data_IF_730562678131
#
_entry.id   IF_730562678131
#
_cell.length_a   1.000
_cell.length_b   1.000
_cell.length_c   1.000
_cell.angle_alpha   90.00
_cell.angle_beta   90.00
_cell.angle_gamma   90.00
#
_symmetry.space_group_name_H-M   'P 1'
#
loop_
_entity.id
_entity.type
_entity.pdbx_description
1 polymer ?
#
# COMPACT_ATOMS: atom_id res chain seq x y z
N UNK A 1 16.80 -5.45 -9.61
CA UNK A 1 16.07 -4.17 -8.58
C UNK A 1 14.91 -5.01 -7.83
N UNK A 2 14.83 -4.85 -6.81
CA UNK A 2 13.46 -5.94 -6.04
C UNK A 2 12.28 -5.26 -6.51
N UNK A 3 11.32 -5.46 -6.36
CA UNK A 3 9.91 -4.94 -6.92
C UNK A 3 9.11 -5.52 -5.74
N UNK A 4 7.52 -4.94 -5.04
CA UNK A 4 7.42 -5.77 -4.80
C UNK A 4 5.42 -5.35 -5.55
N UNK A 5 4.85 -6.46 -5.42
CA UNK A 5 3.38 -6.48 -6.10
C UNK A 5 2.35 -6.09 -4.95
N UNK A 6 1.60 -5.08 -4.61
CA UNK A 6 1.05 -4.46 -4.02
C UNK A 6 -0.51 -4.72 -5.10
N UNK A 7 -1.43 -5.87 -3.91
CA UNK A 7 -2.83 -5.45 -4.64
C UNK A 7 -3.56 -4.63 -4.03
N UNK A 8 -4.12 -3.77 -5.07
CA UNK A 8 -4.72 -2.67 -4.58
C UNK A 8 -6.30 -3.07 -5.05
N UNK A 9 -7.25 -2.84 -4.18
CA UNK A 9 -8.99 -3.40 -4.51
C UNK A 9 -9.80 -1.67 -5.06
N UNK A 10 -10.50 -1.73 -5.69
CA UNK A 10 -11.48 -0.78 -6.08
C UNK A 10 -13.22 -1.63 -5.26
N UNK A 11 -13.69 -0.86 -4.81
CA UNK A 11 -15.48 -1.10 -4.36
C UNK A 11 -15.86 -0.29 -5.43
N UNK A 12 -16.97 -1.47 -6.29
CA UNK A 12 -17.29 -1.00 -7.41
C UNK A 12 -17.24 -0.46 -8.95
N UNK A 13 -17.46 0.09 -9.61
CA UNK A 13 -17.12 1.46 -10.68
C UNK A 13 -17.02 2.52 -10.42
N UNK A 14 -16.62 2.24 -9.25
CA UNK A 14 -16.28 4.41 -8.47
C UNK A 14 -14.51 4.32 -8.64
N UNK A 15 -14.17 5.03 -9.59
CA UNK A 15 -12.95 5.14 -9.87
C UNK A 15 -11.87 5.87 -8.05
N UNK A 16 -12.90 6.46 -7.17
CA UNK A 16 -12.12 7.18 -6.72
C UNK A 16 -12.42 6.29 -4.61
N UNK A 17 -11.84 5.19 -5.46
CA UNK A 17 -12.58 4.09 -3.76
C UNK A 17 -11.43 2.98 -4.22
N UNK A 18 -9.86 3.54 -4.02
CA UNK A 18 -9.21 2.71 -3.44
C UNK A 18 -8.77 2.05 -2.30
N UNK A 19 -8.36 0.82 -2.22
CA UNK A 19 -7.89 0.20 -0.61
C UNK A 19 -6.43 -0.63 -0.91
N UNK A 20 -5.91 -0.44 0.19
CA UNK A 20 -4.74 -1.34 -0.09
C UNK A 20 -5.31 -3.09 0.02
N UNK A 21 -5.27 -4.09 -0.25
CA UNK A 21 -5.60 -5.14 0.48
C UNK A 21 -4.77 -6.22 0.64
N UNK A 22 -3.10 -5.74 0.04
CA UNK A 22 -2.37 -7.14 0.49
C UNK A 22 -0.74 -6.41 0.10
N UNK A 23 0.01 -7.42 0.15
CA UNK A 23 1.41 -7.32 0.01
C UNK A 23 2.46 -8.76 -0.55
N UNK A 24 2.62 -9.08 -1.83
CA UNK A 24 3.34 -10.12 -2.29
C UNK A 24 4.80 -9.57 -2.91
N UNK A 25 5.60 -10.63 -2.77
CA UNK A 25 6.96 -10.39 -3.64
C UNK A 25 6.52 -11.46 -4.83
N UNK A 26 5.98 -12.27 -5.25
CA UNK A 26 5.73 -13.36 -6.06
C UNK A 26 4.48 -13.63 -6.50
N UNK A 27 4.10 -14.31 -7.45
CA UNK A 27 3.25 -14.45 -8.21
C UNK A 27 2.14 -15.41 -7.25
N UNK A 28 2.71 -16.56 -6.72
CA UNK A 28 1.86 -17.11 -5.58
C UNK A 28 1.58 -16.80 -4.53
N UNK A 29 1.88 -15.85 -3.92
CA UNK A 29 1.62 -14.67 -2.91
C UNK A 29 0.78 -14.11 -3.35
N UNK A 30 0.56 -13.51 -4.42
CA UNK A 30 -0.15 -12.26 -5.08
C UNK A 30 -1.68 -13.38 -5.97
N UNK A 31 -1.61 -14.41 -6.51
CA UNK A 31 -2.63 -15.50 -6.18
C UNK A 31 -3.46 -15.80 -5.46
N UNK A 32 -2.38 -15.91 -4.22
CA UNK A 32 -3.21 -17.01 -3.11
C UNK A 32 -3.65 -15.08 -1.74
N UNK A 33 -3.44 -14.19 -2.15
CA UNK A 33 -4.41 -13.09 -1.49
C UNK A 33 -5.50 -12.82 -2.51
N UNK A 34 -5.39 -12.30 -4.14
CA UNK A 34 -6.38 -12.26 -5.05
C UNK A 34 -7.99 -13.21 -4.39
N UNK A 35 -7.36 -14.59 -4.34
CA UNK A 35 -8.31 -15.80 -4.55
C UNK A 35 -9.29 -15.13 -3.50
N UNK A 36 -8.90 -15.00 -2.36
CA UNK A 36 -9.85 -14.38 -0.94
C UNK A 36 -9.86 -13.02 -1.14
N UNK A 37 -9.88 -12.46 -2.29
CA UNK A 37 -10.80 -11.16 -2.11
C UNK A 37 -11.85 -11.06 -3.34
N UNK A 38 -11.85 -12.15 -4.10
CA UNK A 38 -12.62 -12.64 -5.26
C UNK A 38 -14.11 -12.41 -4.62
N UNK A 39 -14.93 -10.90 -4.56
CA UNK A 39 -16.42 -10.21 -4.71
C UNK A 39 -16.15 -9.67 -5.74
N UNK A 40 -17.91 -9.91 -6.32
CA UNK A 40 -18.54 -9.48 -7.70
C UNK A 40 -18.34 -7.49 -7.55
N UNK A 41 -18.35 -7.36 -6.06
CA UNK A 41 -18.16 -5.54 -5.69
C UNK A 41 -16.87 -5.34 -5.82
N UNK A 42 -15.51 -6.06 -5.85
CA UNK A 42 -14.29 -6.03 -5.59
C UNK A 42 -13.60 -5.96 -6.77
N UNK A 43 -12.62 -5.03 -7.63
CA UNK A 43 -12.00 -4.96 -8.24
C UNK A 43 -10.42 -5.24 -7.92
N UNK A 44 -9.75 -6.32 -8.10
CA UNK A 44 -8.68 -5.93 -7.79
C UNK A 44 -7.65 -5.55 -8.83
N UNK A 45 -7.14 -5.34 -8.74
CA UNK A 45 -5.52 -5.20 -10.05
C UNK A 45 -4.11 -5.34 -8.83
N UNK A 46 -3.52 -5.27 -9.49
CA UNK A 46 -1.57 -5.16 -9.39
C UNK A 46 -1.12 -4.23 -9.46
N UNK A 47 -0.46 -3.65 -8.61
CA UNK A 47 0.36 -2.52 -8.68
C UNK A 47 1.84 -3.14 -8.71
N UNK A 48 3.12 -2.76 -9.37
CA UNK A 48 4.43 -3.27 -9.16
C UNK A 48 5.40 -1.91 -8.72
N UNK A 49 5.63 -1.92 -7.54
CA UNK A 49 6.72 -0.77 -6.92
C UNK A 49 8.05 -1.01 -6.64
N UNK A 50 8.90 -0.67 -7.38
CA UNK A 50 10.38 -0.86 -6.89
C UNK A 50 10.14 -0.77 -5.28
N UNK A 51 11.49 -1.22 -4.70
CA UNK A 51 11.58 -1.70 -3.56
C UNK A 51 12.78 -0.44 -3.31
N UNK A 52 13.13 0.69 -2.07
CA UNK A 52 14.42 1.08 -1.65
C UNK A 52 14.93 0.66 -0.76
N UNK A 53 16.61 0.93 -0.50
CA UNK A 53 16.78 1.17 0.95
C UNK A 53 17.96 0.40 0.97
N UNK A 54 18.78 -0.76 1.62
CA UNK A 54 19.45 -0.86 1.92
C UNK A 54 20.39 -2.38 1.01
N UNK A 55 19.53 -2.76 0.43
CA UNK A 55 19.23 -3.75 -1.11
C UNK A 55 19.53 -4.92 -0.63
N UNK A 56 19.05 -5.17 0.16
CA UNK A 56 18.74 -6.65 1.15
C UNK A 56 17.53 -7.19 0.36
N UNK A 57 17.40 -8.65 -0.02
CA UNK A 57 16.16 -9.03 -0.71
C UNK A 57 15.48 -9.45 0.34
N UNK A 58 13.92 -8.81 0.35
CA UNK A 58 13.20 -8.67 1.45
C UNK A 58 12.78 -10.34 1.20
N UNK A 59 12.45 -10.68 2.38
CA UNK A 59 11.71 -12.02 2.73
C UNK A 59 10.30 -12.44 2.82
N UNK A 60 9.62 -13.41 2.61
CA UNK A 60 8.66 -13.72 3.25
C UNK A 60 8.23 -13.53 4.88
N UNK A 61 7.71 -13.08 5.48
CA UNK A 61 7.92 -12.58 7.08
C UNK A 61 8.54 -11.28 7.40
N UNK A 62 9.44 -10.14 7.01
CA UNK A 62 9.84 -9.74 6.28
C UNK A 62 8.70 -8.36 6.13
N UNK A 63 9.08 -6.69 7.22
CA UNK A 63 8.21 -6.22 7.06
C UNK A 63 8.25 -5.32 5.78
N UNK A 64 7.24 -4.62 4.71
CA UNK A 64 8.00 -3.45 4.27
C UNK A 64 7.15 -2.09 4.33
N UNK A 65 7.59 -0.40 4.17
CA UNK A 65 7.01 0.30 4.59
C UNK A 65 6.94 1.14 3.34
N UNK A 66 5.49 1.61 3.03
CA UNK A 66 5.17 1.91 2.16
C UNK A 66 5.02 3.44 3.01
N UNK A 67 5.17 4.02 2.30
CA UNK A 67 5.09 6.24 2.10
C UNK A 67 3.79 6.19 1.52
N UNK A 68 2.81 6.69 1.95
CA UNK A 68 1.04 6.74 1.55
C UNK A 68 1.07 8.34 1.55
N UNK A 69 0.19 8.92 0.62
CA UNK A 69 -0.24 10.14 0.93
C UNK A 69 -1.72 9.75 0.75
N UNK A 70 -2.18 10.66 1.95
CA UNK A 70 -3.95 10.00 2.57
C UNK A 70 -4.23 10.98 2.98
N UNK A 71 -5.63 10.88 3.30
CA UNK A 71 -6.22 11.98 4.49
C UNK A 71 -6.50 11.24 5.75
N UNK A 72 -5.72 9.99 6.37
CA UNK A 72 -6.47 9.00 7.06
C UNK A 72 -5.12 8.29 6.95
N UNK A 73 -5.21 7.51 8.74
CA UNK A 73 -3.72 6.91 8.93
C UNK A 73 -3.91 5.49 8.90
N UNK A 74 -3.04 4.31 8.83
CA UNK A 74 -3.37 3.51 8.69
C UNK A 74 -4.11 2.09 9.28
N UNK A 75 -5.31 2.31 10.38
CA UNK A 75 -5.94 1.84 10.86
C UNK A 75 -7.69 2.75 10.63
N UNK A 76 -7.43 3.70 10.34
CA UNK A 76 -8.83 4.09 10.19
C UNK A 76 -10.00 2.80 9.74
N UNK A 77 -11.18 2.98 10.36
CA UNK A 77 -11.97 1.99 10.11
C UNK A 77 -12.66 2.13 9.13
N UNK A 78 -13.12 2.77 8.34
CA UNK A 78 -14.46 3.24 7.66
C UNK A 78 -13.69 4.21 6.54
N UNK A 79 -13.36 3.49 5.32
CA UNK A 79 -13.22 4.00 4.10
C UNK A 79 -14.35 3.52 2.97
N UNK A 80 -14.83 5.25 2.31
CA UNK A 80 -15.80 4.53 1.07
C UNK A 80 -15.32 6.03 0.56
N UNK A 81 -14.58 6.61 0.63
CA UNK A 81 -13.78 7.79 -0.08
C UNK A 81 -12.25 7.79 0.18
N UNK A 82 -11.50 8.33 -1.18
CA UNK A 82 -10.32 8.43 -1.01
C UNK A 82 -9.25 7.33 -0.70
N UNK A 83 -8.88 6.48 -1.92
CA UNK A 83 -8.06 5.82 -1.37
C UNK A 83 -6.63 5.95 -1.47
N UNK A 84 -5.88 5.12 -0.59
CA UNK A 84 -4.21 5.90 0.16
C UNK A 84 -3.21 5.70 -1.73
N UNK A 85 -2.85 6.86 -1.51
CA UNK A 85 -2.05 6.69 -3.00
C UNK A 85 -0.39 6.32 -2.35
N UNK A 86 0.04 5.08 -3.38
CA UNK A 86 1.35 4.35 -2.69
C UNK A 86 2.14 5.71 -3.63
N UNK A 87 3.10 6.56 -2.79
CA UNK A 87 4.09 7.01 -3.30
C UNK A 87 5.11 6.55 -3.59
N UNK A 88 5.76 5.36 -2.30
CA UNK A 88 7.00 4.92 -2.23
C UNK A 88 6.99 3.61 -1.62
N UNK A 89 8.10 2.54 -1.84
CA UNK A 89 7.85 1.37 -1.24
C UNK A 89 9.32 1.23 -0.41
N UNK A 90 9.48 1.15 0.81
CA UNK A 90 10.93 0.57 1.28
C UNK A 90 11.21 -0.81 1.80
N UNK A 91 12.64 -1.33 2.37
CA UNK A 91 13.11 -2.09 2.85
C UNK A 91 12.90 -2.09 4.31
N UNK A 92 13.65 -0.76 4.88
CA UNK A 92 13.76 -0.11 5.96
C UNK A 92 12.81 1.04 6.07
N UNK A 93 12.39 1.40 7.64
CA UNK A 93 12.12 2.59 8.30
C UNK A 93 12.63 3.77 8.19
N UNK A 94 14.11 3.99 8.31
CA UNK A 94 14.29 5.33 8.02
C UNK A 94 14.52 5.71 7.09
N UNK A 95 15.01 5.04 5.49
CA UNK A 95 14.81 5.57 4.45
C UNK A 95 12.73 5.88 4.23
N UNK A 96 12.04 5.30 4.79
CA UNK A 96 10.61 5.71 4.63
C UNK A 96 10.31 6.84 5.07
N UNK A 97 10.43 7.13 6.35
CA UNK A 97 10.59 8.56 7.15
C UNK A 97 11.29 9.39 6.82
N UNK A 98 12.50 9.64 6.16
CA UNK A 98 13.32 10.49 5.40
C UNK A 98 12.70 10.97 4.15
N UNK A 99 11.95 9.93 3.05
CA UNK A 99 11.23 10.30 2.24
C UNK A 99 10.40 11.05 2.79
N UNK A 100 9.33 10.27 3.71
CA UNK A 100 7.85 11.03 3.76
C UNK A 100 8.08 12.28 4.49
N UNK A 101 9.38 12.62 5.33
CA UNK A 101 9.27 14.18 5.64
C UNK A 101 9.59 14.84 4.37
N UNK A 102 10.67 14.73 3.36
CA UNK A 102 11.39 15.62 2.60
C UNK A 102 9.87 15.62 1.14
N UNK A 103 9.14 14.57 1.42
CA UNK A 103 7.32 14.68 0.57
C UNK A 103 6.80 15.77 1.05
N UNK A 104 6.65 15.71 2.56
CA UNK A 104 6.03 16.45 2.93
C UNK A 104 5.98 17.74 3.03
N UNK A 105 7.47 17.98 3.27
CA UNK A 105 8.07 19.36 3.22
C UNK A 105 7.86 19.70 1.91
N UNK A 106 7.90 19.83 0.47
CA UNK A 106 7.85 19.67 -0.95
C UNK A 106 6.35 20.16 -1.13
N UNK A 107 5.12 19.03 -0.28
CA UNK A 107 3.87 19.19 -0.46
C UNK A 107 3.25 20.58 0.18
N UNK A 108 3.30 21.44 -0.25
CA UNK A 108 3.06 23.00 0.38
C UNK A 108 2.16 23.09 -0.05
N UNK A 109 0.27 22.71 -0.26
CA UNK A 109 -0.66 23.08 -1.43
C UNK A 109 -1.92 22.49 -1.18
N UNK A 110 -2.32 21.11 -0.53
CA UNK A 110 -3.31 20.77 -0.89
C UNK A 110 -3.72 20.63 0.98
N UNK A 111 -5.10 20.92 1.20
CA UNK A 111 -5.95 21.24 2.32
C UNK A 111 -6.44 19.41 2.20
N UNK A 112 -6.14 18.90 3.13
CA UNK A 112 -6.05 17.22 3.42
C UNK A 112 -5.49 15.91 3.64
N UNK A 113 -4.29 16.59 2.76
CA UNK A 113 -3.63 15.48 2.87
C UNK A 113 -2.50 15.19 3.38
N UNK A 114 -2.79 14.18 4.30
CA UNK A 114 -1.55 13.63 5.02
C UNK A 114 -0.17 12.30 4.74
N UNK A 115 0.74 12.44 5.23
CA UNK A 115 2.05 11.56 4.63
C UNK A 115 2.12 10.75 5.64
N UNK A 116 1.73 9.47 5.31
CA UNK A 116 1.95 7.82 6.39
C UNK A 116 3.09 7.09 5.88
N UNK A 117 3.41 6.95 6.93
CA UNK A 117 4.63 5.84 7.11
C UNK A 117 3.97 4.40 7.40
N UNK A 118 3.41 3.63 6.46
CA UNK A 118 2.54 1.76 6.77
C UNK A 118 3.74 0.96 6.82
N UNK A 119 3.70 0.17 8.11
CA UNK A 119 4.05 -1.24 8.30
C UNK A 119 3.57 -1.89 7.84
N UNK A 120 3.96 -2.99 6.71
CA UNK A 120 2.84 -4.04 6.11
C UNK A 120 3.98 -5.18 6.14
N UNK A 121 3.79 -6.52 6.96
CA UNK A 121 4.17 -7.76 6.48
C UNK A 121 4.22 -8.42 5.29
N UNK A 122 4.95 -9.47 5.12
CA UNK A 122 5.00 -9.07 3.16
C UNK A 122 4.04 -10.66 3.80
N UNK A 123 2.56 -11.04 2.55
CA UNK A 123 2.08 -12.17 2.57
C UNK A 123 0.77 -10.91 3.33
N UNK A 124 0.65 -10.09 3.93
CA UNK A 124 -0.31 -9.23 4.59
C UNK A 124 -1.49 -9.01 3.99
N UNK A 125 -2.89 -8.84 4.57
CA UNK A 125 -3.93 -8.73 4.01
C UNK A 125 -5.16 -7.93 5.16
N UNK A 126 -5.53 -7.32 4.10
CA UNK A 126 -6.61 -6.39 4.81
C UNK A 126 -7.77 -7.24 4.52
N UNK A 127 -8.81 -7.93 5.59
CA UNK A 127 -10.36 -8.82 5.52
C UNK A 127 -11.20 -7.18 4.98
N UNK A 128 -11.38 -6.85 3.87
CA UNK A 128 -12.68 -6.07 3.32
C UNK A 128 -14.18 -6.83 4.12
N UNK A 129 -14.59 -6.48 5.23
CA UNK A 129 -15.99 -6.87 5.38
C UNK A 129 -17.17 -5.68 4.32
N UNK A 130 -17.83 -6.57 3.15
CA UNK A 130 -18.58 -6.07 2.41
C UNK A 130 -19.88 -5.69 2.78
#
# INVERSE_FOLDING_TARGET
MNSAKILVARLDDNPYTEAIVGLALDRETELEIANQVESNRVQCWTETQPIYGDGDTPKAGDSLFLVISDEFGQDAPDRIWGGPTIEKVFDNLSGAEEFAQEYADSYQGEVGVDIHVWRLPIGWRRDISL
#
